data_IF_210059095692
#
_entry.id   IF_210059095692
#
_cell.length_a   1.000
_cell.length_b   1.000
_cell.length_c   1.000
_cell.angle_alpha   90.00
_cell.angle_beta   90.00
_cell.angle_gamma   90.00
#
_symmetry.space_group_name_H-M   'P 1'
#
loop_
_entity.id
_entity.type
_entity.pdbx_description
1 polymer ?
#
# COMPACT_ATOMS: atom_id res chain seq x y z
N UNK A 1 15.72 2.86 -9.04
CA UNK A 1 14.33 3.12 -8.92
C UNK A 1 13.92 2.80 -7.95
N UNK A 2 13.22 2.74 -6.73
CA UNK A 2 12.92 1.74 -5.61
C UNK A 2 11.40 1.30 -5.72
N UNK A 3 11.33 0.08 -4.79
CA UNK A 3 9.92 0.03 -4.80
C UNK A 3 8.74 0.80 -4.37
N UNK A 4 9.26 1.65 -3.02
CA UNK A 4 8.44 3.35 -3.22
C UNK A 4 8.11 3.99 -3.77
N UNK A 5 9.47 4.19 -4.93
CA UNK A 5 9.12 5.15 -6.12
C UNK A 5 8.14 4.68 -6.72
N UNK A 6 8.01 3.16 -7.18
CA UNK A 6 7.22 2.62 -8.46
C UNK A 6 5.94 2.30 -7.71
N UNK A 7 5.34 2.88 -6.23
CA UNK A 7 4.38 2.52 -5.99
C UNK A 7 3.94 4.06 -5.86
N UNK A 8 4.30 4.98 -5.41
CA UNK A 8 4.20 6.30 -5.70
C UNK A 8 3.83 6.69 -7.18
N UNK A 9 4.17 6.43 -8.18
CA UNK A 9 3.95 6.18 -9.72
C UNK A 9 2.57 5.58 -9.72
N UNK A 10 2.73 4.48 -9.21
CA UNK A 10 1.17 3.88 -9.73
C UNK A 10 0.70 5.02 -8.96
N UNK A 11 0.83 5.32 -7.50
CA UNK A 11 -0.77 5.77 -6.91
C UNK A 11 -0.94 7.37 -7.30
N UNK A 12 -0.04 7.75 -8.62
CA UNK A 12 -0.47 9.00 -8.95
C UNK A 12 -0.47 9.24 -10.51
N UNK A 13 -1.28 7.46 -10.66
CA UNK A 13 -1.27 7.33 -12.19
C UNK A 13 -3.24 8.22 -12.34
N UNK A 14 -3.75 8.89 -13.52
CA UNK A 14 -4.64 9.37 -13.44
C UNK A 14 -5.50 8.61 -13.97
N UNK A 15 -5.56 7.48 -14.35
CA UNK A 15 -6.46 6.46 -15.00
C UNK A 15 -7.09 5.71 -14.31
N UNK A 16 -7.19 5.69 -13.35
CA UNK A 16 -7.50 4.46 -11.90
C UNK A 16 -7.72 5.35 -11.20
N UNK A 17 -8.97 5.37 -10.44
CA UNK A 17 -9.53 6.27 -9.00
C UNK A 17 -8.88 5.42 -8.15
N UNK A 18 -7.76 5.69 -7.43
CA UNK A 18 -7.47 5.09 -6.03
C UNK A 18 -7.62 5.28 -5.19
N UNK A 19 -8.68 6.82 -4.80
CA UNK A 19 -9.13 7.18 -3.20
C UNK A 19 -9.46 5.82 -2.65
N UNK A 20 -10.36 5.34 -2.98
CA UNK A 20 -11.08 4.02 -2.32
C UNK A 20 -9.81 2.71 -1.48
N UNK A 21 -9.13 2.99 -2.67
CA UNK A 21 -7.79 1.55 -2.00
C UNK A 21 -7.14 2.54 -1.20
N UNK A 22 -6.59 3.73 -1.24
CA UNK A 22 -5.95 4.54 0.23
C UNK A 22 -6.76 4.88 1.13
N UNK A 23 -7.89 4.93 1.22
CA UNK A 23 -8.95 5.11 2.51
C UNK A 23 -9.04 3.63 2.86
N UNK A 24 -9.10 2.16 2.48
CA UNK A 24 -9.07 1.33 2.72
C UNK A 24 -7.68 0.66 3.63
N UNK A 25 -6.40 1.13 2.82
CA UNK A 25 -5.09 0.86 3.53
C UNK A 25 -5.12 1.88 4.81
N UNK A 26 -5.64 3.16 4.66
CA UNK A 26 -5.42 4.09 6.37
C UNK A 26 -6.56 3.21 7.51
N UNK A 27 -7.21 3.25 6.50
CA UNK A 27 -8.68 2.39 7.79
C UNK A 27 -8.09 1.28 8.24
N UNK A 28 -7.18 0.18 7.39
CA UNK A 28 -6.64 -0.84 7.79
C UNK A 28 -5.50 -0.60 8.60
N UNK A 29 -4.92 0.34 8.98
CA UNK A 29 -3.71 0.71 9.64
C UNK A 29 -4.48 1.00 11.38
N UNK A 30 -5.61 1.24 11.33
CA UNK A 30 -6.07 1.49 12.58
C UNK A 30 -6.52 -0.25 13.20
N UNK A 31 -7.03 -0.47 12.13
CA UNK A 31 -7.99 -1.65 12.32
C UNK A 31 -7.31 -3.10 12.10
N UNK A 32 -6.94 -3.84 12.45
CA UNK A 32 -6.86 -5.23 12.27
C UNK A 32 -7.87 -5.61 11.52
N UNK A 33 -8.05 -6.25 10.60
CA UNK A 33 -9.28 -6.86 9.73
C UNK A 33 -9.13 -8.21 10.12
N UNK A 34 -10.65 -8.79 10.48
CA UNK A 34 -10.73 -10.26 11.03
C UNK A 34 -9.89 -11.52 9.94
N UNK A 35 -9.81 -12.36 10.35
CA UNK A 35 -9.06 -13.41 9.04
C UNK A 35 -10.25 -13.71 8.20
N UNK A 36 -9.50 -13.48 6.80
CA UNK A 36 -10.50 -13.82 6.11
C UNK A 36 -10.40 -15.57 5.58
N UNK A 37 -11.87 -15.99 5.69
CA UNK A 37 -11.61 -17.75 5.35
C UNK A 37 -11.56 -17.87 3.84
N UNK A 38 -10.49 -17.43 3.25
CA UNK A 38 -10.16 -17.30 1.62
C UNK A 38 -9.01 -18.92 1.80
N UNK A 39 -9.43 -19.86 0.87
CA UNK A 39 -8.55 -21.05 0.17
C UNK A 39 -8.33 -20.47 -1.10
N UNK A 40 -7.15 -20.20 -1.94
CA UNK A 40 -5.74 -20.15 -0.47
C UNK A 40 -5.86 -18.44 0.30
N UNK A 41 -5.38 -18.60 1.25
CA UNK A 41 -5.60 -17.76 2.22
C UNK A 41 -4.21 -16.62 1.14
N UNK A 42 -5.36 -14.93 0.98
CA UNK A 42 -4.30 -13.88 0.56
C UNK A 42 -2.94 -13.63 0.99
N UNK A 43 -2.39 -13.39 0.10
CA UNK A 43 -0.96 -13.17 0.40
C UNK A 43 -0.75 -11.90 0.83
N UNK A 44 -0.97 -10.95 0.62
CA UNK A 44 -1.21 -9.60 0.70
C UNK A 44 -2.33 -8.93 1.25
N UNK A 45 -2.08 -8.36 2.63
CA UNK A 45 -3.08 -7.50 3.29
C UNK A 45 -4.05 -6.71 2.39
N UNK A 46 -3.11 -6.10 1.66
CA UNK A 46 -3.42 -4.66 0.69
C UNK A 46 -3.09 -5.30 -0.81
N UNK A 47 -3.55 -4.79 -1.89
CA UNK A 47 -2.73 -4.98 -2.96
C UNK A 47 -3.10 -3.73 -3.73
N UNK A 48 -2.51 -3.19 -4.85
CA UNK A 48 -2.74 -2.36 -5.81
C UNK A 48 -2.88 -3.75 -7.40
N UNK A 49 -2.34 -2.36 -8.54
CA UNK A 49 -2.48 -3.05 -9.64
C UNK A 49 -0.71 -3.97 -9.67
N UNK A 50 0.39 -3.04 -9.11
CA UNK A 50 1.64 -3.54 -9.04
C UNK A 50 2.85 -3.75 -7.88
N UNK A 51 2.04 -3.37 -6.77
CA UNK A 51 2.40 -3.47 -5.27
C UNK A 51 1.50 -4.68 -4.44
N UNK A 52 2.12 -5.18 -3.56
CA UNK A 52 1.51 -6.19 -2.23
C UNK A 52 1.63 -4.96 -1.28
N UNK A 53 1.14 -5.21 0.05
CA UNK A 53 1.49 -4.65 1.43
C UNK A 53 0.85 -5.28 2.15
N UNK A 54 1.79 -5.87 3.29
CA UNK A 54 1.61 -6.83 4.11
C UNK A 54 1.58 -5.72 5.49
N UNK A 55 0.92 -5.78 6.06
CA UNK A 55 0.67 -5.26 7.57
C UNK A 55 0.85 -6.11 8.32
N UNK A 56 1.53 -5.48 9.69
CA UNK A 56 2.37 -6.61 10.63
C UNK A 56 1.99 -5.71 11.52
N UNK A 57 0.83 -6.19 12.44
CA UNK A 57 0.17 -5.38 13.60
C UNK A 57 0.66 -5.31 14.80
N UNK A 58 1.51 -6.75 14.58
CA UNK A 58 2.37 -6.38 16.09
C UNK A 58 3.66 -5.67 16.49
N UNK A 59 3.77 -5.59 15.48
CA UNK A 59 5.37 -4.75 15.00
C UNK A 59 5.32 -3.25 14.83
N UNK A 60 3.70 -3.14 14.54
CA UNK A 60 2.99 -1.58 13.57
C UNK A 60 4.16 -1.29 12.66
N UNK A 61 4.14 -2.29 11.53
CA UNK A 61 4.68 -2.00 10.42
C UNK A 61 4.24 -2.88 9.12
N UNK A 62 4.46 -2.07 8.02
CA UNK A 62 4.07 -2.60 6.80
C UNK A 62 4.70 -2.66 6.03
N UNK A 63 5.24 -4.21 5.15
CA UNK A 63 6.17 -4.72 4.04
C UNK A 63 5.36 -4.38 2.59
N UNK A 64 6.26 -3.31 1.92
CA UNK A 64 5.68 -3.14 0.44
C UNK A 64 6.83 -3.76 -0.15
N UNK A 65 5.80 -4.54 -1.24
CA UNK A 65 6.57 -5.40 -2.08
C UNK A 65 6.21 -5.16 -3.83
N UNK A 66 6.93 -5.37 -4.83
CA UNK A 66 6.55 -5.46 -5.93
C UNK A 66 6.27 -7.06 -6.57
N UNK A 67 4.71 -6.81 -6.80
CA UNK A 67 4.08 -8.48 -7.18
C UNK A 67 3.90 -8.98 -8.16
N UNK A 68 4.65 -8.32 -9.09
CA UNK A 68 4.78 -8.54 -10.31
C UNK A 68 6.30 -9.20 -10.96
N UNK A 69 6.85 -9.04 -10.01
CA UNK A 69 8.49 -9.25 -10.46
C UNK A 69 9.56 -9.23 -8.99
N UNK A 70 9.19 -10.02 -8.46
CA UNK A 70 9.63 -10.01 -7.10
C UNK A 70 11.75 -9.79 -6.90
N UNK A 71 12.15 -9.53 -7.84
CA UNK A 71 13.52 -9.42 -7.74
C UNK A 71 13.92 -8.20 -8.70
N UNK A 72 13.21 -7.17 -8.78
CA UNK A 72 13.20 -6.02 -9.67
C UNK A 72 13.73 -4.94 -8.82
N UNK A 73 12.84 -5.27 -7.17
CA UNK A 73 12.89 -3.81 -6.40
C UNK A 73 12.78 -4.65 -5.31
N UNK A 74 14.11 -4.51 -4.11
CA UNK A 74 13.67 -5.12 -2.46
C UNK A 74 12.45 -4.43 -2.10
N UNK A 75 12.21 -5.20 -1.38
CA UNK A 75 10.99 -5.05 -0.21
C UNK A 75 11.15 -3.92 0.85
N UNK A 76 10.33 -2.62 0.61
CA UNK A 76 10.59 -1.82 1.60
C UNK A 76 9.73 -2.29 2.97
N UNK A 77 10.32 -2.12 3.75
CA UNK A 77 9.61 -2.02 5.21
C UNK A 77 9.83 -0.94 5.83
N UNK A 78 8.35 -0.10 6.70
CA UNK A 78 8.32 1.06 7.18
C UNK A 78 7.08 0.80 8.45
N UNK A 79 7.51 2.27 9.44
CA UNK A 79 6.30 2.12 10.14
C UNK A 79 5.12 2.17 9.95
N UNK A 80 3.79 2.17 10.29
CA UNK A 80 2.36 2.35 9.99
C UNK A 80 2.14 4.32 10.36
N UNK A 81 2.91 4.38 11.06
CA UNK A 81 3.15 6.21 11.50
C UNK A 81 3.74 6.53 9.98
N UNK A 82 4.84 6.16 9.46
CA UNK A 82 5.41 6.71 8.30
C UNK A 82 4.55 6.39 6.80
N UNK A 83 4.23 4.80 6.92
CA UNK A 83 2.89 4.99 6.03
C UNK A 83 1.61 5.43 5.51
N UNK A 84 1.15 5.64 6.93
CA UNK A 84 0.28 6.60 7.25
C UNK A 84 0.14 8.41 6.27
N UNK A 85 1.11 8.56 6.47
CA UNK A 85 1.27 10.01 6.42
C UNK A 85 2.02 9.83 4.95
N UNK A 86 2.56 8.95 4.27
CA UNK A 86 2.52 8.45 3.23
C UNK A 86 1.32 8.45 2.06
N UNK A 87 0.43 7.71 2.68
CA UNK A 87 -1.11 7.97 2.29
C UNK A 87 -2.19 9.07 2.30
N UNK A 88 -1.55 9.90 2.97
CA UNK A 88 -2.64 11.05 3.49
C UNK A 88 -1.98 11.98 2.38
N UNK A 89 -0.45 11.91 2.27
CA UNK A 89 0.15 13.00 1.65
C UNK A 89 -0.46 12.21 -0.21
N UNK A 90 -0.04 11.25 -0.58
CA UNK A 90 -0.94 10.73 -1.44
C UNK A 90 -2.07 11.49 -2.24
N UNK A 91 -3.03 11.36 -1.02
CA UNK A 91 -4.40 11.72 -0.96
C UNK A 91 -4.78 13.17 -1.30
N UNK A 92 -3.56 13.72 -0.56
CA UNK A 92 -3.88 15.23 -1.09
C UNK A 92 -3.44 15.49 -2.24
N UNK A 93 -2.47 14.76 -2.65
CA UNK A 93 -1.72 15.07 -4.47
C UNK A 93 -3.17 14.76 -5.20
N UNK A 94 -3.19 13.56 -5.34
CA UNK A 94 -4.57 12.96 -6.20
C UNK A 94 -5.54 14.12 -5.93
N UNK A 95 -5.66 14.74 -4.37
CA UNK A 95 -7.20 15.61 -4.65
C UNK A 95 -6.89 16.48 -5.45
N UNK A 96 -5.76 17.17 -5.28
CA UNK A 96 -5.66 18.41 -6.20
C UNK A 96 -4.90 18.79 -7.29
N UNK A 97 -4.22 17.31 -7.72
CA UNK A 97 -3.69 17.17 -9.44
C UNK A 97 -2.34 17.74 -9.61
N UNK A 98 -2.03 17.82 -8.27
CA UNK A 98 -0.25 18.45 -8.30
C UNK A 98 0.51 17.25 -8.01
N UNK A 99 1.10 16.61 -8.95
CA UNK A 99 2.45 16.16 -9.04
C UNK A 99 3.52 16.07 -9.64
#
# INVERSE_FOLDING_TARGET
MSVLDSFVDEMLQPEVPKRVLIDRMIRGLMIEKPPQFKVPAPKYTFESNLHGLIYDYQKQQVTLSYKVASSVYDDMEMSFATFRALLEGLAVCIRMQKW
#
